data_IF_730601368643
#
_entry.id   IF_730601368643
#
_cell.length_a   1.000
_cell.length_b   1.000
_cell.length_c   1.000
_cell.angle_alpha   90.00
_cell.angle_beta   90.00
_cell.angle_gamma   90.00
#
_symmetry.space_group_name_H-M   'P 1'
#
loop_
_entity.id
_entity.type
_entity.pdbx_description
1 polymer ?
#
# COMPACT_ATOMS: atom_id res chain seq x y z
N UNK A 1 5.18 -12.50 13.12
CA UNK A 1 4.15 -13.28 14.40
C UNK A 1 4.90 -14.74 14.67
N UNK A 2 5.41 -15.39 13.73
CA UNK A 2 6.51 -16.91 14.06
C UNK A 2 7.51 -16.37 14.41
N UNK A 3 8.34 -15.34 13.93
CA UNK A 3 9.48 -15.21 14.29
C UNK A 3 9.96 -14.78 15.60
N UNK A 4 8.74 -13.82 15.78
CA UNK A 4 8.35 -13.35 17.12
C UNK A 4 8.72 -14.00 18.37
N UNK A 5 7.75 -15.28 17.96
CA UNK A 5 7.21 -16.19 19.01
C UNK A 5 8.08 -17.13 18.92
N UNK A 6 8.87 -17.62 18.10
CA UNK A 6 10.25 -18.18 18.13
C UNK A 6 11.48 -17.50 19.11
N UNK A 7 11.24 -16.07 19.44
CA UNK A 7 12.89 -15.09 19.84
C UNK A 7 11.92 -15.28 21.27
N UNK A 8 10.60 -15.30 21.69
CA UNK A 8 10.14 -15.38 22.99
C UNK A 8 10.05 -16.84 23.73
N UNK A 9 10.00 -17.66 23.37
CA UNK A 9 9.82 -18.80 23.17
C UNK A 9 11.71 -18.93 24.19
N UNK A 10 12.40 -18.23 24.01
CA UNK A 10 13.71 -18.49 24.84
C UNK A 10 13.89 -17.70 25.27
N UNK A 11 13.03 -16.80 25.98
CA UNK A 11 12.58 -16.01 26.99
C UNK A 11 13.18 -14.01 26.74
N UNK A 12 13.12 -13.56 25.11
CA UNK A 12 13.77 -12.47 24.97
C UNK A 12 12.65 -11.91 25.14
N UNK A 13 12.85 -10.38 25.62
CA UNK A 13 11.83 -8.98 25.62
C UNK A 13 11.48 -9.08 23.99
N UNK A 14 10.48 -8.45 23.47
CA UNK A 14 10.39 -8.51 22.23
C UNK A 14 9.39 -7.27 21.95
N UNK A 15 9.39 -5.82 21.45
CA UNK A 15 8.45 -5.51 21.05
C UNK A 15 8.67 -5.15 19.17
N UNK A 16 7.32 -4.80 18.67
CA UNK A 16 7.30 -4.80 17.50
C UNK A 16 6.84 -3.44 16.81
N UNK A 17 7.83 -3.15 15.26
CA UNK A 17 7.78 -2.04 14.95
C UNK A 17 7.02 -2.17 13.67
N UNK A 18 5.90 -1.03 13.21
CA UNK A 18 5.23 -0.99 11.80
C UNK A 18 5.66 0.31 11.07
N UNK A 19 6.42 0.36 10.32
CA UNK A 19 6.29 1.29 9.41
C UNK A 19 5.09 1.79 8.34
N UNK A 20 4.99 3.41 8.62
CA UNK A 20 3.69 3.64 7.68
C UNK A 20 4.39 4.24 6.81
N UNK A 21 4.61 4.01 5.72
CA UNK A 21 5.23 4.71 4.27
C UNK A 21 3.92 5.32 3.24
N UNK A 22 2.82 5.47 3.60
CA UNK A 22 1.85 5.53 2.79
C UNK A 22 1.05 4.56 1.65
N UNK A 23 1.99 4.15 1.11
CA UNK A 23 1.76 3.13 0.03
C UNK A 23 1.54 1.38 0.61
N UNK A 24 1.07 1.08 1.81
CA UNK A 24 0.67 -0.05 2.66
C UNK A 24 -0.27 -0.59 1.89
N UNK A 25 -0.61 -1.78 2.06
CA UNK A 25 -1.94 -2.51 1.46
C UNK A 25 -2.68 -2.42 3.45
N UNK A 26 -2.30 -2.52 4.15
CA UNK A 26 -3.22 -2.48 5.39
C UNK A 26 -3.74 -1.66 5.63
N UNK A 27 -5.07 -1.22 6.04
CA UNK A 27 -5.52 -0.07 6.89
C UNK A 27 -6.17 0.59 6.30
N UNK A 28 -6.00 0.90 4.70
CA UNK A 28 -7.04 2.04 4.07
C UNK A 28 -8.05 1.26 3.31
N UNK A 29 -7.60 0.71 2.45
CA UNK A 29 -8.77 -0.10 1.39
C UNK A 29 -9.82 -0.89 2.13
N UNK A 30 -9.70 -1.86 2.73
CA UNK A 30 -10.92 -3.12 3.47
C UNK A 30 -11.83 -2.11 3.71
N UNK A 31 -12.10 -0.33 4.12
CA UNK A 31 -12.97 -0.05 5.03
C UNK A 31 -13.60 0.20 3.55
N UNK A 32 -13.23 0.96 2.47
CA UNK A 32 -13.71 1.53 1.13
C UNK A 32 -14.51 0.63 0.37
N UNK A 33 -13.98 -0.49 0.25
CA UNK A 33 -14.51 -1.93 -0.81
C UNK A 33 -15.66 -2.31 -0.55
N UNK A 34 -17.02 -2.73 -1.06
CA UNK A 34 -17.56 -3.64 -0.60
C UNK A 34 -17.07 -4.86 -0.74
N UNK A 35 -16.42 -5.45 -1.66
CA UNK A 35 -15.94 -7.02 -1.53
C UNK A 35 -14.81 -7.43 -0.75
N UNK A 36 -14.45 -6.08 0.33
CA UNK A 36 -13.52 -6.24 1.14
C UNK A 36 -14.61 -6.21 2.40
N UNK A 37 -15.66 -6.35 2.50
CA UNK A 37 -16.41 -5.79 3.64
C UNK A 37 -16.96 -7.54 4.48
N UNK A 38 -16.13 -8.41 3.91
CA UNK A 38 -16.53 -10.11 4.48
C UNK A 38 -15.56 -10.06 4.99
N UNK A 39 -14.00 -9.42 4.59
CA UNK A 39 -12.91 -9.61 5.74
C UNK A 39 -12.51 -9.17 6.76
N UNK A 40 -11.85 -9.79 8.00
CA UNK A 40 -12.43 -8.81 9.04
C UNK A 40 -11.45 -7.38 8.82
N UNK A 41 -12.31 -6.55 9.10
CA UNK A 41 -11.88 -5.16 9.35
C UNK A 41 -10.81 -4.90 10.11
N UNK A 42 -9.33 -5.78 10.30
CA UNK A 42 -8.86 -5.45 11.21
C UNK A 42 -7.07 -4.86 10.61
N UNK A 43 -6.35 -4.01 11.57
CA UNK A 43 -5.24 -4.05 11.16
C UNK A 43 -3.97 -5.12 11.57
N UNK A 44 -3.81 -5.49 11.25
CA UNK A 44 -3.11 -7.37 11.14
C UNK A 44 -1.52 -6.77 12.18
N UNK A 45 -0.85 -6.02 12.04
CA UNK A 45 -0.26 -5.33 12.92
C UNK A 45 -0.44 -5.40 14.56
N UNK A 46 -1.87 -4.59 14.57
CA UNK A 46 -1.83 -4.54 15.78
C UNK A 46 -2.21 -5.68 16.60
N UNK A 47 -3.07 -6.33 15.13
CA UNK A 47 -3.85 -7.96 15.62
C UNK A 47 -2.28 -9.01 16.10
N UNK A 48 -1.74 -9.03 15.44
CA UNK A 48 -0.03 -9.97 15.51
C UNK A 48 0.07 -8.93 17.12
N UNK A 49 0.36 -8.32 17.09
CA UNK A 49 0.50 -7.61 18.31
C UNK A 49 0.24 -7.86 20.04
N UNK A 50 -1.36 -7.83 19.56
CA UNK A 50 -1.90 -8.01 20.71
C UNK A 50 -2.13 -9.68 20.79
N UNK A 51 -2.31 -10.85 20.04
CA UNK A 51 -2.38 -12.27 20.15
C UNK A 51 -0.79 -12.68 20.19
N UNK A 52 0.36 -11.92 20.39
CA UNK A 52 1.18 -12.12 21.25
C UNK A 52 1.79 -11.44 22.40
N UNK A 53 0.94 -10.65 22.99
CA UNK A 53 1.06 -10.34 23.87
C UNK A 53 2.19 -8.53 24.06
N UNK A 54 2.70 -8.61 23.10
CA UNK A 54 3.72 -7.30 23.00
C UNK A 54 3.23 -5.95 22.34
N UNK A 55 3.88 -5.15 23.11
CA UNK A 55 3.83 -3.41 22.67
C UNK A 55 4.31 -3.51 20.88
N UNK A 56 3.70 -2.54 20.61
CA UNK A 56 3.40 -2.38 19.03
C UNK A 56 3.90 -0.88 18.93
N UNK A 57 5.29 -0.66 18.29
CA UNK A 57 5.15 0.54 17.74
C UNK A 57 4.84 1.19 15.75
N UNK A 58 4.05 1.98 15.77
CA UNK A 58 3.58 2.74 14.80
C UNK A 58 4.02 3.89 14.29
N UNK A 59 5.11 3.53 13.33
CA UNK A 59 6.38 4.70 13.02
C UNK A 59 5.86 4.96 11.50
N UNK A 60 5.17 6.60 11.49
CA UNK A 60 5.01 7.47 10.01
C UNK A 60 6.72 7.92 9.54
N UNK A 61 6.99 7.08 8.54
CA UNK A 61 8.12 7.13 7.30
C UNK A 61 7.65 7.61 6.33
N UNK A 62 6.35 8.55 5.60
CA UNK A 62 5.83 9.08 4.22
C UNK A 62 7.03 9.92 4.03
N UNK A 63 7.64 11.15 4.43
CA UNK A 63 8.34 11.65 3.75
C UNK A 63 9.77 11.40 3.49
N UNK A 64 10.86 10.32 4.68
CA UNK A 64 11.57 9.83 4.61
C UNK A 64 11.75 8.13 3.36
N UNK A 65 10.76 8.13 3.49
CA UNK A 65 10.29 6.64 2.19
C UNK A 65 10.63 7.43 0.57
N UNK A 66 9.66 9.18 0.81
CA UNK A 66 9.95 9.13 -0.82
C UNK A 66 11.05 9.36 -1.57
N UNK A 67 12.58 9.09 -0.61
CA UNK A 67 13.94 9.13 -1.43
C UNK A 67 14.16 7.69 -1.99
N UNK A 68 13.44 6.78 -1.26
CA UNK A 68 13.81 5.38 -1.60
C UNK A 68 12.09 5.25 -2.77
N UNK A 69 11.45 5.35 -2.85
CA UNK A 69 10.43 5.34 -3.98
C UNK A 69 11.23 6.58 -5.62
N UNK A 70 11.89 7.67 -5.35
CA UNK A 70 11.90 8.26 -6.17
C UNK A 70 13.61 8.08 -6.87
N UNK A 71 14.28 7.81 -5.99
CA UNK A 71 15.68 7.54 -6.55
C UNK A 71 16.11 6.10 -6.06
N UNK A 72 15.26 4.91 -6.42
CA UNK A 72 15.89 3.33 -5.52
C UNK A 72 17.24 3.07 -5.90
N UNK A 73 18.25 2.64 -5.43
CA UNK A 73 19.52 2.51 -5.31
C UNK A 73 19.41 1.03 -6.86
N UNK A 74 18.91 0.01 -5.81
CA UNK A 74 18.43 -1.38 -6.80
C UNK A 74 17.54 -1.00 -7.84
N UNK A 75 16.87 0.06 -8.33
CA UNK A 75 15.96 0.23 -9.03
C UNK A 75 14.26 -0.50 -8.64
N UNK A 76 13.29 -0.30 -9.37
CA UNK A 76 12.20 -1.27 -9.37
C UNK A 76 12.29 -2.97 -9.40
N UNK A 77 11.27 -3.39 -9.39
CA UNK A 77 10.71 -4.63 -9.46
C UNK A 77 9.86 -4.59 -10.83
N UNK A 78 9.10 -5.57 -11.10
CA UNK A 78 8.03 -5.65 -11.90
C UNK A 78 7.53 -4.19 -12.15
N UNK A 79 6.79 -3.41 -11.48
CA UNK A 79 6.05 -2.26 -11.36
C UNK A 79 7.57 -1.47 -10.68
N UNK A 80 6.35 -0.19 -10.26
CA UNK A 80 6.90 0.88 -9.28
C UNK A 80 7.59 0.51 -8.00
N UNK A 81 7.60 -1.05 -7.81
CA UNK A 81 8.09 -1.32 -6.48
C UNK A 81 9.71 -1.36 -6.29
N UNK A 82 10.24 -0.78 -5.51
CA UNK A 82 11.66 -0.58 -4.65
C UNK A 82 11.71 -1.46 -3.58
N UNK A 83 11.29 -2.89 -3.78
CA UNK A 83 11.53 -3.78 -3.10
C UNK A 83 12.54 -3.72 -2.21
N UNK A 84 13.86 -4.12 -2.74
CA UNK A 84 14.90 -3.89 -2.29
C UNK A 84 15.63 -3.07 -1.12
N UNK A 85 15.49 -1.69 -1.79
CA UNK A 85 15.36 -0.54 -1.41
C UNK A 85 14.96 -0.25 -0.10
N UNK A 86 13.54 -0.95 0.01
CA UNK A 86 12.20 -0.50 0.95
C UNK A 86 13.24 -1.30 2.10
N UNK A 87 13.43 -2.76 2.09
CA UNK A 87 13.66 -3.75 2.80
C UNK A 87 14.98 -2.90 3.75
N UNK A 88 15.86 -2.18 2.74
CA UNK A 88 17.43 -1.80 3.64
C UNK A 88 16.70 -0.19 4.26
N UNK A 89 16.22 0.36 3.88
CA UNK A 89 15.62 1.48 4.24
C UNK A 89 14.57 1.09 5.76
N UNK A 90 13.53 -0.26 5.75
CA UNK A 90 12.84 -0.50 7.06
C UNK A 90 13.76 -0.72 7.92
N UNK A 91 14.96 -1.66 7.41
CA UNK A 91 15.79 -2.72 8.36
C UNK A 91 16.92 -1.25 9.01
N UNK A 92 16.58 0.09 8.29
CA UNK A 92 17.94 0.89 9.05
C UNK A 92 17.20 1.34 9.73
N UNK A 93 15.89 1.90 9.32
CA UNK A 93 14.42 3.26 10.24
C UNK A 93 14.81 1.83 11.81
N UNK A 94 14.86 0.08 11.57
CA UNK A 94 14.70 0.04 12.92
C UNK A 94 15.85 -0.50 13.95
N UNK A 95 17.31 0.16 12.95
CA UNK A 95 18.41 -0.33 13.79
C UNK A 95 18.37 1.17 14.73
N UNK A 96 17.90 2.06 13.84
CA UNK A 96 18.21 3.71 14.53
C UNK A 96 16.78 3.32 15.66
N UNK A 97 15.74 3.32 15.59
CA UNK A 97 15.24 3.09 16.67
C UNK A 97 15.25 1.95 17.88
N UNK A 98 16.30 0.66 17.62
CA UNK A 98 16.32 0.36 18.36
C UNK A 98 17.94 0.65 19.43
N UNK A 99 18.40 1.46 18.84
CA UNK A 99 19.42 1.79 19.12
C UNK A 99 19.57 3.15 20.20
N UNK A 100 18.05 3.88 19.99
CA UNK A 100 17.41 5.34 20.47
C UNK A 100 16.58 4.51 21.86
N UNK A 101 16.78 3.07 21.92
CA UNK A 101 15.49 2.68 22.98
C UNK A 101 16.09 1.35 23.96
N UNK A 102 17.57 1.66 23.41
CA UNK A 102 17.98 0.38 24.67
C UNK A 102 17.79 -1.20 23.93
N UNK A 103 17.34 -1.43 22.80
CA UNK A 103 16.97 -2.68 21.97
C UNK A 103 18.57 -3.31 21.99
N UNK A 104 19.20 -4.60 21.60
CA UNK A 104 20.33 -5.10 21.07
C UNK A 104 20.11 -5.50 19.90
N UNK A 105 18.89 -6.21 19.43
CA UNK A 105 19.10 -6.64 17.71
C UNK A 105 17.68 -6.66 17.51
N UNK A 106 17.74 -6.67 15.93
CA UNK A 106 16.94 -6.95 15.25
C UNK A 106 16.55 -8.30 14.86
N UNK A 107 14.98 -8.29 14.82
CA UNK A 107 14.53 -9.66 14.31
C UNK A 107 13.40 -9.74 13.19
N UNK A 108 13.72 -10.58 12.08
CA UNK A 108 12.43 -10.38 10.87
C UNK A 108 11.78 -11.91 10.35
N UNK A 109 11.22 -11.64 9.22
CA UNK A 109 9.99 -12.84 9.83
C UNK A 109 10.68 -13.15 7.90
N UNK A 110 11.72 -12.86 7.46
CA UNK A 110 11.93 -13.16 6.37
C UNK A 110 12.68 -14.90 5.96
N UNK A 111 12.25 -15.31 4.91
CA UNK A 111 13.12 -16.66 4.60
C UNK A 111 13.42 -17.23 3.41
N UNK A 112 14.39 -17.46 2.97
CA UNK A 112 15.53 -17.65 1.79
C UNK A 112 14.14 -17.70 1.06
N UNK A 113 14.69 -17.18 -0.33
CA UNK A 113 13.56 -17.90 -1.46
C UNK A 113 12.49 -17.61 -1.37
N UNK A 114 11.97 -16.76 -0.37
CA UNK A 114 10.33 -17.03 -0.30
C UNK A 114 9.39 -15.93 -1.00
N UNK A 115 10.59 -14.68 -0.75
CA UNK A 115 9.85 -13.74 -2.03
C UNK A 115 11.09 -13.34 -2.95
N UNK A 116 10.72 -13.08 -4.37
CA UNK A 116 11.37 -12.75 -4.99
C UNK A 116 11.93 -10.96 -4.94
N UNK A 117 13.07 -10.53 -5.39
CA UNK A 117 14.07 -9.32 -5.12
C UNK A 117 14.83 -9.53 -3.36
N UNK A 118 13.84 -9.19 -2.43
CA UNK A 118 14.41 -8.92 -0.94
C UNK A 118 14.82 -9.91 -0.11
N UNK A 119 14.17 -11.28 -0.48
CA UNK A 119 14.27 -12.69 0.17
C UNK A 119 15.32 -13.02 -0.93
N UNK A 120 16.14 -13.11 -1.65
CA UNK A 120 16.89 -14.23 -2.46
C UNK A 120 18.14 -14.87 -1.70
N UNK A 121 18.78 -15.22 -2.19
CA UNK A 121 19.86 -15.42 -0.78
C UNK A 121 20.70 -14.53 -1.34
N UNK A 122 20.84 -14.40 -2.57
CA UNK A 122 21.94 -12.96 -2.63
C UNK A 122 21.93 -11.34 -2.32
N UNK A 123 20.15 -11.18 -1.77
CA UNK A 123 20.08 -10.24 -1.79
C UNK A 123 20.09 -9.78 -0.43
N UNK A 124 19.47 -10.75 0.48
CA UNK A 124 19.95 -11.40 2.17
C UNK A 124 20.89 -10.29 2.99
N UNK A 125 22.67 -10.61 2.20
CA UNK A 125 23.73 -9.79 2.60
C UNK A 125 23.64 -8.66 2.21
N UNK A 126 23.14 -8.11 1.23
CA UNK A 126 23.06 -6.64 0.78
C UNK A 126 21.93 -6.19 1.84
N UNK A 127 20.60 -7.05 2.10
CA UNK A 127 19.94 -5.71 3.05
C UNK A 127 20.63 -5.45 4.28
N UNK A 128 21.58 -6.83 5.14
CA UNK A 128 22.24 -6.88 6.32
C UNK A 128 23.41 -5.53 6.26
N UNK A 129 23.99 -5.43 5.20
CA UNK A 129 25.15 -4.61 5.18
C UNK A 129 24.44 -2.92 5.11
N UNK A 130 23.50 -3.17 3.96
CA UNK A 130 22.89 -1.31 3.57
C UNK A 130 22.33 -0.94 4.43
N UNK A 131 21.71 -1.33 5.21
CA UNK A 131 20.93 -0.97 6.12
C UNK A 131 21.70 -0.53 7.72
N UNK A 132 23.00 -1.08 7.39
CA UNK A 132 24.14 -0.87 8.63
C UNK A 132 23.84 -1.85 9.81
N UNK A 133 22.78 -2.77 10.07
CA UNK A 133 22.47 -3.78 11.01
C UNK A 133 23.64 -4.80 11.25
N UNK A 134 24.37 -4.59 10.44
CA UNK A 134 25.21 -6.07 10.34
C UNK A 134 24.81 -7.21 11.43
N UNK A 135 25.38 -7.83 11.73
CA UNK A 135 25.51 -8.92 12.61
C UNK A 135 23.75 -9.05 13.79
N UNK A 136 23.48 -7.63 13.64
CA UNK A 136 22.49 -7.37 14.63
C UNK A 136 21.49 -8.04 14.28
N UNK A 137 21.31 -8.22 12.97
CA UNK A 137 19.79 -8.87 11.87
C UNK A 137 19.64 -9.85 12.34
N UNK A 138 18.60 -10.78 12.88
CA UNK A 138 18.29 -11.83 13.43
C UNK A 138 17.10 -12.52 12.19
N UNK A 139 17.81 -13.42 11.49
CA UNK A 139 16.18 -13.77 10.58
C UNK A 139 15.99 -15.59 11.66
N UNK A 140 14.98 -15.38 12.55
CA UNK A 140 14.82 -17.13 13.21
C UNK A 140 14.17 -17.92 12.48
N UNK A 141 13.26 -17.80 11.80
CA UNK A 141 12.83 -18.53 10.34
C UNK A 141 14.09 -19.37 9.37
N UNK A 142 14.95 -18.46 9.20
CA UNK A 142 15.70 -19.40 8.04
C UNK A 142 16.82 -18.74 9.35
N UNK A 143 17.22 -18.95 10.19
CA UNK A 143 18.66 -18.71 10.65
C UNK A 143 19.52 -19.64 10.22
N UNK A 144 19.38 -21.17 10.09
CA UNK A 144 20.27 -22.50 10.25
C UNK A 144 20.94 -22.19 8.56
N UNK A 145 20.41 -21.27 7.78
CA UNK A 145 20.95 -21.24 6.03
C UNK A 145 21.85 -19.92 6.01
N UNK A 146 22.00 -19.48 7.23
CA UNK A 146 23.36 -17.94 7.39
C UNK A 146 23.70 -18.24 8.52
N UNK A 147 25.01 -17.01 8.12
CA UNK A 147 26.03 -17.01 9.65
C UNK A 147 25.63 -16.54 10.54
N UNK A 148 26.08 -17.34 11.69
CA UNK A 148 25.69 -16.66 13.05
C UNK A 148 25.55 -14.95 13.51
N UNK A 149 25.00 -14.78 13.86
CA UNK A 149 24.25 -13.59 13.76
C UNK A 149 24.82 -12.56 15.30
N UNK A 150 24.94 -11.60 15.90
CA UNK A 150 25.75 -10.97 17.08
C UNK A 150 24.79 -11.99 18.38
N UNK A 151 23.08 -12.12 18.19
CA UNK A 151 22.84 -12.50 19.18
C UNK A 151 22.92 -14.09 19.54
N UNK A 152 23.44 -14.78 18.76
CA UNK A 152 23.60 -15.88 18.34
C UNK A 152 25.15 -16.74 19.17
N UNK A 153 26.35 -15.76 18.72
CA UNK A 153 27.21 -15.74 19.30
C UNK A 153 26.83 -15.36 20.83
N UNK A 154 26.76 -14.40 21.38
CA UNK A 154 26.67 -13.84 22.98
C UNK A 154 25.75 -14.91 23.49
N UNK A 155 25.11 -15.86 22.76
CA UNK A 155 24.38 -17.17 23.72
C UNK A 155 23.01 -16.61 24.23
N UNK A 156 22.33 -15.38 24.02
CA UNK A 156 21.48 -14.55 23.66
C UNK A 156 20.00 -15.37 23.31
N UNK A 157 20.54 -15.91 21.81
CA UNK A 157 19.83 -17.03 21.45
C UNK A 157 20.64 -18.37 20.99
N UNK A 158 19.64 -19.18 21.23
CA UNK A 158 20.25 -20.44 21.28
C UNK A 158 19.69 -21.02 19.97
N UNK A 159 20.85 -21.02 18.77
CA UNK A 159 21.07 -21.26 17.06
C UNK A 159 19.97 -22.98 17.20
N UNK A 160 20.07 -24.11 17.80
CA UNK A 160 19.37 -24.96 17.83
C UNK A 160 17.66 -24.94 17.39
N UNK A 161 17.54 -24.14 18.85
CA UNK A 161 15.92 -23.77 18.35
C UNK A 161 15.28 -22.73 17.39
N UNK A 162 16.46 -22.24 16.37
CA UNK A 162 16.39 -21.03 15.36
C UNK A 162 15.70 -22.52 13.81
N UNK A 163 15.17 -21.89 13.19
CA UNK A 163 15.04 -22.69 11.85
C UNK A 163 15.94 -22.43 10.30
N UNK A 164 15.49 -23.48 9.77
CA UNK A 164 16.21 -23.66 8.40
C UNK A 164 15.37 -22.78 7.32
N UNK A 165 14.13 -22.91 7.58
CA UNK A 165 12.86 -22.61 6.22
C UNK A 165 13.72 -22.24 5.07
N UNK A 166 13.30 -22.64 3.88
CA UNK A 166 13.42 -21.85 2.65
C UNK A 166 12.34 -22.37 1.30
N UNK A 167 12.85 -21.33 0.62
CA UNK A 167 11.80 -21.61 -0.76
C UNK A 167 10.14 -20.85 -0.53
N UNK A 168 9.60 -21.03 -1.61
CA UNK A 168 8.50 -20.05 -1.94
C UNK A 168 7.12 -21.06 -0.93
N UNK A 169 7.12 -22.22 -0.65
CA UNK A 169 6.68 -23.09 0.04
C UNK A 169 6.14 -22.63 1.77
N UNK A 170 4.90 -22.67 2.06
CA UNK A 170 4.63 -22.05 3.60
C UNK A 170 4.35 -23.19 4.38
N UNK A 171 4.21 -24.03 3.55
CA UNK A 171 3.79 -25.36 4.77
C UNK A 171 4.73 -25.19 5.77
N UNK A 172 6.19 -25.29 5.84
CA UNK A 172 6.93 -25.47 7.47
C UNK A 172 6.41 -24.45 8.62
N UNK A 173 5.75 -23.24 7.76
CA UNK A 173 5.54 -21.96 8.46
C UNK A 173 4.08 -22.46 8.93
N UNK A 174 2.89 -23.18 8.40
CA UNK A 174 2.06 -23.30 8.45
C UNK A 174 2.17 -24.26 9.94
N UNK A 175 2.71 -25.34 9.78
CA UNK A 175 2.97 -26.27 10.90
C UNK A 175 3.77 -25.58 11.76
N UNK A 176 4.20 -25.07 11.76
CA UNK A 176 4.92 -24.36 12.81
C UNK A 176 4.05 -22.78 13.68
N UNK A 177 2.61 -22.91 12.92
CA UNK A 177 2.05 -21.91 13.60
C UNK A 177 0.99 -22.80 14.16
N UNK A 178 0.61 -24.23 13.56
CA UNK A 178 -0.25 -24.65 14.20
C UNK A 178 0.16 -25.72 15.68
N UNK A 179 1.64 -25.86 15.62
CA UNK A 179 2.91 -26.25 16.86
C UNK A 179 2.19 -24.99 18.18
N UNK A 180 2.65 -23.94 17.41
CA UNK A 180 2.38 -22.82 18.70
C UNK A 180 0.58 -22.26 18.86
N UNK A 181 -0.35 -23.25 18.39
CA UNK A 181 -1.65 -23.04 18.30
C UNK A 181 -2.33 -21.85 17.99
N UNK A 182 -1.70 -21.04 17.03
CA UNK A 182 -2.25 -20.00 16.02
C UNK A 182 -3.45 -20.69 15.26
N UNK A 183 -4.94 -20.45 15.82
CA UNK A 183 -5.38 -20.64 15.01
C UNK A 183 -6.04 -19.86 13.37
N UNK A 184 -5.59 -18.54 13.82
CA UNK A 184 -6.09 -17.55 13.19
C UNK A 184 -4.42 -16.65 12.57
N UNK A 185 -4.31 -16.54 11.53
CA UNK A 185 -2.59 -15.30 10.55
C UNK A 185 -3.08 -15.06 9.49
N UNK A 186 -2.35 -13.68 9.58
CA UNK A 186 -2.36 -13.22 7.99
C UNK A 186 -1.59 -14.78 6.95
N UNK A 187 -2.15 -14.80 6.13
CA UNK A 187 -1.64 -15.35 5.01
C UNK A 187 -1.42 -14.26 4.46
N UNK A 188 0.03 -14.47 3.60
CA UNK A 188 0.41 -12.89 2.61
C UNK A 188 0.10 -13.44 1.43
N UNK A 189 -0.99 -13.75 0.81
CA UNK A 189 -1.71 -12.97 -0.60
C UNK A 189 -1.40 -11.65 -1.31
N UNK A 190 -0.34 -11.67 -2.16
CA UNK A 190 0.05 -10.74 -2.83
C UNK A 190 1.25 -9.58 -2.06
N UNK A 191 1.70 -8.80 -2.71
CA UNK A 191 2.25 -7.48 -2.23
C UNK A 191 2.34 -6.91 -0.75
N UNK A 192 3.37 -6.43 -0.35
CA UNK A 192 2.97 -5.39 1.21
C UNK A 192 2.47 -3.81 0.83
N UNK A 193 2.63 -3.58 -0.55
CA UNK A 193 2.70 -2.44 -0.77
C UNK A 193 1.06 -2.36 -2.16
N UNK A 194 0.96 -1.08 -2.46
CA UNK A 194 0.11 -0.79 -3.50
C UNK A 194 1.10 -0.81 -4.81
N UNK A 195 2.34 -0.38 -4.76
CA UNK A 195 3.09 -0.54 -5.70
C UNK A 195 4.16 -2.07 -6.38
N UNK A 196 3.17 -2.27 -5.86
CA UNK A 196 3.30 -3.80 -6.31
C UNK A 196 2.39 -4.50 -7.28
N UNK A 197 1.17 -3.61 -7.50
CA UNK A 197 -0.23 -3.35 -8.62
C UNK A 197 0.03 -2.44 -9.49
N UNK A 198 0.07 -3.53 -10.58
CA UNK A 198 0.25 -2.77 -12.14
C UNK A 198 -0.66 -2.03 -12.17
N UNK A 199 -1.87 -1.73 -11.50
CA UNK A 199 -3.10 -0.62 -12.24
C UNK A 199 -2.22 0.55 -10.97
N UNK A 200 -2.30 0.20 -9.91
CA UNK A 200 -1.88 1.13 -8.72
C UNK A 200 -0.70 2.06 -9.21
N UNK A 201 0.54 1.21 -10.12
CA UNK A 201 1.41 1.70 -10.51
C UNK A 201 1.45 2.81 -11.83
N UNK A 202 0.65 2.21 -12.94
CA UNK A 202 0.29 3.11 -13.96
C UNK A 202 -0.39 4.31 -13.64
N UNK A 203 -1.11 4.31 -12.70
CA UNK A 203 -1.85 5.74 -11.97
C UNK A 203 -0.69 6.11 -11.24
N UNK A 204 0.25 5.74 -10.72
CA UNK A 204 1.00 6.65 -10.08
C UNK A 204 2.42 7.01 -11.31
N UNK A 205 2.43 6.50 -12.02
CA UNK A 205 3.25 7.07 -13.43
C UNK A 205 2.36 8.28 -14.24
N UNK A 206 1.12 7.92 -14.65
CA UNK A 206 0.50 8.79 -14.96
C UNK A 206 0.46 10.43 -14.78
N UNK A 207 0.35 9.94 -12.87
CA UNK A 207 0.23 11.61 -12.11
C UNK A 207 1.72 12.15 -12.20
N UNK A 208 2.62 11.40 -12.61
CA UNK A 208 4.13 11.94 -12.68
C UNK A 208 4.26 12.68 -13.69
N UNK A 209 3.96 11.84 -15.19
CA UNK A 209 3.70 12.42 -16.18
C UNK A 209 3.00 13.65 -16.56
N UNK A 210 1.30 13.75 -15.72
CA UNK A 210 1.04 14.88 -16.26
C UNK A 210 1.68 15.92 -15.38
N UNK A 211 2.04 15.71 -14.41
CA UNK A 211 2.41 17.11 -13.74
C UNK A 211 4.04 17.48 -14.18
N UNK A 212 4.90 16.55 -14.80
CA UNK A 212 6.24 16.25 -15.28
C UNK A 212 7.25 16.58 -14.21
N UNK A 213 6.52 15.89 -13.12
CA UNK A 213 7.12 15.84 -11.87
C UNK A 213 6.95 14.47 -11.20
N UNK A 214 7.89 14.24 -10.54
CA UNK A 214 8.01 12.93 -9.79
C UNK A 214 7.65 13.35 -8.27
N UNK A 215 7.47 14.18 -7.80
CA UNK A 215 6.79 14.81 -6.82
C UNK A 215 5.69 14.18 -6.34
N UNK A 216 5.29 13.94 -4.90
CA UNK A 216 4.17 13.75 -4.93
C UNK A 216 3.60 13.59 -3.20
N UNK A 217 2.10 13.90 -2.60
CA UNK A 217 1.50 13.99 -1.57
C UNK A 217 1.09 12.92 -1.31
N UNK A 218 0.82 12.67 0.28
CA UNK A 218 -0.01 11.26 0.66
C UNK A 218 -1.34 11.70 0.08
N UNK A 219 -2.11 12.76 0.14
CA UNK A 219 -3.34 12.80 -0.86
C UNK A 219 -3.21 12.40 -1.93
N UNK A 220 -2.76 12.37 -2.80
CA UNK A 220 -2.22 11.80 -3.85
C UNK A 220 -2.43 10.45 -4.43
N UNK A 221 -1.64 9.79 -3.09
CA UNK A 221 -1.49 8.15 -3.16
C UNK A 221 -2.57 7.91 -2.43
N UNK A 222 -3.23 8.43 -1.72
CA UNK A 222 -4.35 8.08 -1.06
C UNK A 222 -5.73 7.61 -2.33
N UNK A 223 -5.62 8.89 -2.98
CA UNK A 223 -6.68 9.46 -4.64
C UNK A 223 -6.07 8.12 -5.57
N UNK A 224 -4.93 7.65 -5.57
CA UNK A 224 -4.42 6.38 -6.29
C UNK A 224 -4.96 5.34 -6.66
N UNK A 225 -5.51 4.93 -4.81
CA UNK A 225 -5.68 3.68 -4.28
C UNK A 225 -7.39 3.89 -4.91
N UNK A 226 -8.47 4.40 -5.50
CA UNK A 226 -9.83 4.18 -5.23
C UNK A 226 -10.08 4.98 -6.21
N UNK A 227 -11.50 4.54 -6.83
CA UNK A 227 -12.04 4.88 -8.37
C UNK A 227 -11.52 4.41 -9.49
N UNK A 228 -12.70 4.66 -10.41
CA UNK A 228 -11.85 4.24 -11.87
C UNK A 228 -10.89 5.92 -12.04
N UNK A 229 -9.76 5.78 -12.65
CA UNK A 229 -9.21 6.79 -13.26
C UNK A 229 -9.25 7.28 -14.78
N UNK A 230 -9.88 7.88 -14.90
CA UNK A 230 -9.94 8.57 -16.73
C UNK A 230 -9.18 9.75 -16.83
N UNK A 231 -8.41 9.53 -18.08
CA UNK A 231 -7.27 10.68 -18.48
C UNK A 231 -8.10 10.85 -19.95
N UNK A 232 -9.09 12.24 -20.55
CA UNK A 232 -9.33 12.26 -21.62
C UNK A 232 -8.72 13.32 -22.19
N UNK A 233 -7.60 13.64 -21.89
CA UNK A 233 -7.23 15.15 -21.91
C UNK A 233 -5.99 15.19 -20.90
N UNK A 234 -4.53 15.79 -21.30
CA UNK A 234 -3.28 15.69 -20.86
C UNK A 234 -3.53 16.60 -19.89
N UNK A 235 -3.96 17.73 -19.56
CA UNK A 235 -3.90 18.43 -18.81
C UNK A 235 -5.49 18.49 -17.70
N UNK A 236 -6.23 17.36 -17.64
CA UNK A 236 -6.84 16.83 -16.59
C UNK A 236 -6.73 15.27 -16.60
N UNK A 237 -8.01 15.00 -15.16
CA UNK A 237 -8.36 13.61 -15.29
C UNK A 237 -9.30 13.06 -14.15
N UNK A 238 -9.91 12.67 -14.23
CA UNK A 238 -11.18 12.20 -13.37
C UNK A 238 -11.07 11.05 -12.91
N UNK A 239 -11.50 11.23 -11.40
CA UNK A 239 -11.69 10.06 -10.51
C UNK A 239 -13.01 9.69 -10.11
N UNK A 240 -13.82 8.29 -10.87
CA UNK A 240 -14.70 8.33 -10.60
C UNK A 240 -14.92 7.12 -9.59
N UNK A 241 -15.91 7.08 -8.47
CA UNK A 241 -16.15 6.12 -7.61
C UNK A 241 -16.76 5.53 -8.23
N UNK A 242 -16.75 4.33 -8.00
CA UNK A 242 -17.58 2.88 -8.27
C UNK A 242 -18.36 2.45 -7.23
N UNK A 243 -17.90 2.48 -5.99
CA UNK A 243 -19.51 2.11 -5.02
C UNK A 243 -19.02 3.26 -3.92
N UNK A 244 -20.08 2.85 -2.64
CA UNK A 244 -20.84 4.23 -2.03
C UNK A 244 -19.98 4.10 -1.41
N UNK A 245 -18.73 3.45 -0.88
CA UNK A 245 -17.61 3.29 -0.15
C UNK A 245 -16.55 4.38 -0.34
N UNK A 246 -16.54 4.16 -1.87
CA UNK A 246 -15.65 4.95 -2.64
C UNK A 246 -15.91 6.43 -2.80
N UNK A 247 -17.53 6.31 -3.10
CA UNK A 247 -17.82 7.93 -2.94
C UNK A 247 -17.83 8.68 -1.48
N UNK A 248 -17.92 7.88 -0.79
CA UNK A 248 -17.91 8.58 0.55
C UNK A 248 -16.36 8.91 1.08
N UNK A 249 -15.31 8.02 0.61
CA UNK A 249 -13.47 8.37 0.52
C UNK A 249 -13.59 9.26 -0.42
N UNK A 250 -14.53 9.96 -1.30
CA UNK A 250 -13.71 10.75 -2.54
C UNK A 250 -14.77 12.13 -1.80
N UNK A 251 -15.69 11.98 -1.03
CA UNK A 251 -16.23 12.93 -0.55
C UNK A 251 -15.31 14.31 0.38
N UNK A 252 -14.00 13.23 1.10
CA UNK A 252 -13.03 13.66 1.81
C UNK A 252 -12.81 15.06 0.72
N UNK A 253 -12.35 14.89 -0.29
CA UNK A 253 -11.74 15.86 -1.06
C UNK A 253 -12.39 16.81 -2.08
N UNK A 254 -13.44 16.84 -1.76
CA UNK A 254 -14.61 18.05 -2.64
C UNK A 254 -14.20 19.50 -2.58
N UNK A 255 -13.49 19.80 -1.53
CA UNK A 255 -12.66 20.94 -1.40
C UNK A 255 -11.72 21.32 -1.51
N UNK A 256 -10.77 20.18 -2.43
CA UNK A 256 -9.85 20.56 -3.21
C UNK A 256 -9.80 20.56 -4.84
N UNK A 257 -10.37 20.01 -5.02
CA UNK A 257 -11.18 19.47 -6.25
C UNK A 257 -12.43 19.72 -7.09
N UNK A 258 -12.38 20.44 -8.13
CA UNK A 258 -13.94 20.51 -8.59
C UNK A 258 -14.48 19.04 -8.90
N UNK A 259 -15.50 19.17 -8.48
CA UNK A 259 -16.51 17.70 -8.19
C UNK A 259 -17.60 17.62 -8.55
N UNK A 260 -18.23 16.42 -9.75
CA UNK A 260 -19.00 16.06 -10.13
C UNK A 260 -20.57 15.46 -10.18
N UNK A 261 -21.72 15.51 -9.44
CA UNK A 261 -22.42 14.27 -9.18
C UNK A 261 -24.03 14.71 -9.81
N UNK A 262 -24.24 13.31 -10.45
CA UNK A 262 -25.76 13.36 -10.91
C UNK A 262 -26.78 14.28 -10.09
N UNK A 263 -27.75 14.84 -9.84
CA UNK A 263 -28.82 15.19 -9.02
C UNK A 263 -30.28 14.84 -9.46
N UNK A 264 -30.27 14.37 -11.24
CA UNK A 264 -31.96 13.76 -11.45
C UNK A 264 -31.95 12.18 -11.34
N UNK A 265 -30.38 11.26 -10.99
CA UNK A 265 -30.16 10.26 -10.63
C UNK A 265 -29.13 9.56 -9.99
N UNK A 266 -29.12 8.10 -9.39
CA UNK A 266 -28.29 7.94 -8.60
C UNK A 266 -27.09 7.53 -9.49
N UNK A 267 -25.93 8.20 -8.73
CA UNK A 267 -24.35 8.01 -9.37
C UNK A 267 -23.21 8.49 -8.98
N UNK A 268 -22.16 8.08 -9.06
CA UNK A 268 -20.61 8.29 -8.68
C UNK A 268 -20.29 10.03 -8.25
N UNK A 269 -19.79 9.89 -7.28
CA UNK A 269 -19.14 11.16 -7.11
C UNK A 269 -18.05 11.21 -8.33
N UNK A 270 -17.37 12.25 -8.94
CA UNK A 270 -16.41 12.20 -9.49
C UNK A 270 -15.77 13.31 -8.76
N UNK A 271 -14.05 13.38 -9.33
CA UNK A 271 -13.17 14.09 -8.44
C UNK A 271 -12.94 14.75 -10.23
N UNK A 272 -12.59 16.11 -10.49
CA UNK A 272 -11.27 16.45 -11.40
C UNK A 272 -9.95 17.10 -10.64
N UNK A 273 -9.33 15.81 -11.30
CA UNK A 273 -7.47 16.69 -11.20
C UNK A 273 -6.50 17.39 -12.38
N UNK A 274 -6.72 18.16 -11.84
CA UNK A 274 -6.52 19.44 -13.30
C UNK A 274 -7.30 20.77 -13.70
N UNK A 275 -6.61 21.19 -14.46
CA UNK A 275 -7.39 22.77 -15.09
C UNK A 275 -8.39 22.01 -16.18
N UNK A 276 -9.67 22.76 -16.18
CA UNK A 276 -10.96 22.83 -17.28
C UNK A 276 -11.62 23.44 -17.67
N UNK A 277 -11.73 24.01 -18.80
CA UNK A 277 -12.23 24.81 -19.68
C UNK A 277 -14.04 24.18 -19.73
N UNK A 278 -14.83 25.18 -20.26
CA UNK A 278 -16.25 24.51 -20.32
C UNK A 278 -16.35 23.68 -21.55
N UNK A 279 -15.38 22.89 -22.31
CA UNK A 279 -15.48 21.69 -23.23
C UNK A 279 -15.10 20.77 -22.44
N UNK A 280 -14.25 20.80 -21.86
CA UNK A 280 -14.00 19.53 -20.97
C UNK A 280 -14.76 19.48 -19.40
N UNK A 281 -15.36 20.58 -19.13
CA UNK A 281 -16.63 20.23 -17.84
C UNK A 281 -17.64 19.65 -18.42
N UNK A 282 -17.59 19.89 -20.21
CA UNK A 282 -19.32 19.26 -20.57
C UNK A 282 -18.94 17.99 -21.46
N UNK A 283 -17.66 17.40 -21.27
CA UNK A 283 -17.11 15.94 -21.43
C UNK A 283 -17.38 15.29 -20.25
N UNK A 284 -16.93 16.06 -19.31
CA UNK A 284 -17.08 15.26 -17.99
C UNK A 284 -17.90 15.40 -17.27
N UNK A 285 -18.96 16.06 -17.53
CA UNK A 285 -20.37 15.68 -17.21
C UNK A 285 -21.15 14.66 -17.91
N UNK A 286 -20.82 14.63 -19.42
CA UNK A 286 -21.35 13.59 -20.25
C UNK A 286 -20.57 12.25 -19.40
N UNK A 287 -19.20 12.28 -19.51
CA UNK A 287 -18.47 10.73 -18.76
C UNK A 287 -19.39 10.31 -17.40
N UNK A 288 -19.42 11.53 -16.62
CA UNK A 288 -20.49 11.10 -14.99
C UNK A 288 -21.45 10.60 -15.42
N UNK A 289 -22.50 11.14 -15.76
CA UNK A 289 -23.81 10.59 -16.71
C UNK A 289 -23.39 9.34 -16.76
N UNK A 290 -22.76 8.83 -17.44
CA UNK A 290 -22.71 7.32 -18.24
C UNK A 290 -22.33 6.43 -17.34
N UNK A 291 -21.46 6.94 -16.22
CA UNK A 291 -21.35 5.84 -14.94
C UNK A 291 -22.72 5.88 -13.92
N UNK A 292 -23.75 6.71 -13.59
CA UNK A 292 -24.95 6.70 -13.30
C UNK A 292 -25.64 5.67 -12.99
N UNK A 293 -26.92 5.58 -12.74
CA UNK A 293 -28.16 5.01 -13.40
C UNK A 293 -29.00 5.47 -14.34
N UNK A 294 -28.31 6.74 -14.52
CA UNK A 294 -28.95 7.67 -15.80
C UNK A 294 -28.18 6.81 -17.19
N UNK A 295 -27.23 6.32 -17.51
CA UNK A 295 -26.98 6.13 -18.11
C UNK A 295 -27.78 5.70 -19.79
N UNK A 296 -28.90 5.65 -19.60
CA UNK A 296 -29.82 5.12 -21.25
C UNK A 296 -30.98 6.62 -20.88
N UNK A 297 -30.97 7.32 -20.10
CA UNK A 297 -31.44 8.64 -20.30
C UNK A 297 -31.27 9.73 -21.59
N UNK A 298 -31.98 10.37 -21.48
CA UNK A 298 -32.25 11.16 -22.94
C UNK A 298 -31.18 12.34 -22.40
N UNK A 299 -31.93 12.62 -21.48
CA UNK A 299 -30.66 13.61 -20.06
C UNK A 299 -30.64 13.41 -18.87
N UNK A 300 -29.35 13.82 -18.31
CA UNK A 300 -28.78 13.83 -16.63
C UNK A 300 -28.66 15.15 -16.60
N UNK A 301 -29.32 15.92 -15.33
CA UNK A 301 -28.99 16.37 -14.63
C UNK A 301 -27.62 16.64 -13.69
N UNK A 302 -26.54 17.14 -13.92
CA UNK A 302 -25.28 17.15 -13.60
C UNK A 302 -24.86 18.24 -12.20
N UNK A 303 -24.59 18.22 -11.36
CA UNK A 303 -24.03 19.30 -10.43
C UNK A 303 -22.42 19.19 -10.64
N UNK A 304 -22.02 20.32 -10.87
CA UNK A 304 -20.16 20.55 -11.08
C UNK A 304 -20.10 22.08 -9.78
N UNK A 305 -19.11 21.42 -8.90
CA UNK A 305 -19.05 22.30 -7.64
C UNK A 305 -17.59 22.50 -7.59
N UNK A 306 -17.09 23.81 -7.67
CA UNK A 306 -15.90 24.41 -7.23
C UNK A 306 -15.13 24.54 -6.29
N UNK A 307 -13.82 24.56 -6.06
CA UNK A 307 -13.35 24.41 -4.44
C UNK A 307 -14.35 26.05 -3.73
N UNK A 308 -13.70 27.17 -4.66
CA UNK A 308 -14.11 28.23 -4.25
C UNK A 308 -15.88 28.49 -3.82
N UNK A 309 -16.70 27.14 -4.19
CA UNK A 309 -18.01 27.45 -4.13
C UNK A 309 -19.19 27.88 -5.17
N UNK A 310 -18.18 28.04 -6.14
CA UNK A 310 -19.28 28.30 -7.73
C UNK A 310 -19.84 26.53 -7.80
N UNK A 311 -21.04 26.67 -8.17
CA UNK A 311 -21.71 25.45 -8.60
C UNK A 311 -22.47 26.31 -10.19
N UNK A 312 -22.51 25.26 -11.17
CA UNK A 312 -22.98 25.11 -12.48
C UNK A 312 -24.04 23.77 -12.20
N UNK A 313 -24.82 23.83 -12.73
CA UNK A 313 -25.78 23.16 -13.41
C UNK A 313 -25.64 22.75 -14.79
N UNK A 314 -25.54 21.64 -15.24
CA UNK A 314 -25.62 21.32 -16.48
C UNK A 314 -26.53 20.06 -16.92
N UNK A 315 -27.54 20.37 -18.18
CA UNK A 315 -27.89 19.28 -18.59
C UNK A 315 -27.08 18.00 -19.85
N UNK A 316 -27.12 17.07 -19.33
CA UNK A 316 -26.36 16.56 -20.49
C UNK A 316 -27.14 15.02 -21.21
N UNK A 317 -26.76 14.67 -22.52
CA UNK A 317 -27.03 13.65 -22.66
C UNK A 317 -25.36 12.60 -22.66
N UNK A 318 -26.04 11.07 -21.57
CA UNK A 318 -24.71 10.73 -21.14
C UNK A 318 -23.74 10.20 -22.60
N UNK A 319 -22.66 9.73 -21.88
CA UNK A 319 -21.46 9.72 -23.36
C UNK A 319 -21.49 8.23 -24.13
N UNK A 320 -21.96 7.92 -25.27
CA UNK A 320 -22.57 7.11 -25.96
C UNK A 320 -21.14 6.05 -25.30
N UNK A 321 -21.17 4.69 -25.20
CA UNK A 321 -20.15 3.82 -25.05
C UNK A 321 -18.77 4.01 -26.06
N UNK A 322 -19.32 3.56 -27.12
CA UNK A 322 -18.40 3.61 -28.34
C UNK A 322 -17.54 4.88 -28.35
N UNK A 323 -17.52 5.96 -27.57
CA UNK A 323 -17.17 7.22 -27.76
C UNK A 323 -16.22 7.33 -26.41
N UNK A 324 -16.42 6.02 -25.31
CA UNK A 324 -15.72 6.38 -24.03
C UNK A 324 -14.43 5.82 -24.27
N UNK A 325 -13.22 6.13 -24.56
CA UNK A 325 -12.42 5.74 -25.35
C UNK A 325 -11.21 4.63 -24.15
N UNK A 326 -11.06 3.56 -25.01
CA UNK A 326 -10.08 2.39 -23.65
C UNK A 326 -8.88 3.62 -23.78
N UNK A 327 -8.56 3.92 -24.54
CA UNK A 327 -6.98 4.89 -23.99
C UNK A 327 -7.28 5.86 -23.13
N UNK A 328 -8.16 6.37 -22.62
CA UNK A 328 -8.33 7.12 -21.09
C UNK A 328 -8.34 6.71 -20.07
N UNK A 329 -8.47 5.10 -19.59
CA UNK A 329 -8.38 4.41 -18.91
C UNK A 329 -6.89 4.30 -18.34
N UNK A 330 -6.71 4.74 -16.99
CA UNK A 330 -5.36 4.75 -16.24
C UNK A 330 -5.52 3.25 -15.27
#
# INVERSE_FOLDING_TARGET
MLATKVVMEQGIHVEGINFYTGFCVEGHTHAIREKDKAKPKRNNALWVAEQLGIKLHIIDVIEPYKEVLLHPKHGYGANLNPCLDCKCFMVGKALEWMQANDFDFIITGEVIGQRPMSQRAETMPVVQEESGAGDRLLRPLCAKNLAPTLPEREGWIIRDKLYDFSGRSRKPQMALAAQFGFKDYATPAGGCCFLTDENYSRKLADLWQARHSREYELDDIMLLKVGRHIRPSDHFKMIVGREEGENKFLEGYRKQFVHLRSTSHTGPLVLIDGEINEQDLQLAARITARFGHGKTAEHVDIEAVYPNGTVEQLQVSPLPPDQLRQEWYI
#
